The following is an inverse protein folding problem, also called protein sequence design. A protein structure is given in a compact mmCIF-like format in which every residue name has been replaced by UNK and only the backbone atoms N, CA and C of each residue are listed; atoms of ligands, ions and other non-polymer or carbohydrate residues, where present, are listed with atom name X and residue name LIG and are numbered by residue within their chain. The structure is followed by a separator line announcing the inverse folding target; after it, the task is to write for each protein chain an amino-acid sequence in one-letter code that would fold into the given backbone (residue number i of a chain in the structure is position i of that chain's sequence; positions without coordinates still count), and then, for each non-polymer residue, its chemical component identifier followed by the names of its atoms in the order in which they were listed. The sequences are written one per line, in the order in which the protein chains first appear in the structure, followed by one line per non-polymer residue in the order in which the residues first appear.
data_IF_846437081688
#
_entry.id   IF_846437081688
#
_cell.length_a   1.000
_cell.length_b   1.000
_cell.length_c   1.000
_cell.angle_alpha   90.00
_cell.angle_beta   90.00
_cell.angle_gamma   90.00
#
_symmetry.space_group_name_H-M   'P 1'
#
loop_
_entity.id
_entity.type
_entity.pdbx_description
1 polymer ?
#
# COMPACT_ATOMS: atom_id res chain seq x y z
N UNK A 1 49.79 -28.35 60.17
CA UNK A 1 48.18 -28.01 60.46
C UNK A 1 47.63 -27.30 59.30
N UNK A 2 46.95 -26.82 58.47
CA UNK A 2 46.17 -26.43 57.44
C UNK A 2 45.62 -25.33 58.07
N UNK A 3 46.10 -24.04 58.06
CA UNK A 3 45.54 -22.92 58.57
C UNK A 3 44.31 -22.24 58.05
N UNK A 4 43.80 -22.65 57.08
CA UNK A 4 43.10 -22.44 55.88
C UNK A 4 41.46 -22.78 56.46
N UNK A 5 41.39 -24.22 57.11
CA UNK A 5 40.35 -24.89 57.65
C UNK A 5 39.75 -24.76 58.81
N UNK A 6 40.67 -23.33 59.44
CA UNK A 6 40.18 -23.11 61.18
C UNK A 6 38.56 -22.52 60.66
N UNK A 7 37.44 -22.22 61.42
CA UNK A 7 36.92 -21.63 61.72
C UNK A 7 37.42 -20.32 62.66
N UNK A 8 36.45 -19.17 62.38
CA UNK A 8 36.75 -18.05 62.64
C UNK A 8 37.22 -17.83 64.44
N UNK A 9 36.02 -18.42 65.61
CA UNK A 9 36.45 -18.75 66.89
C UNK A 9 37.73 -19.51 66.58
N UNK A 10 38.31 -20.53 66.32
CA UNK A 10 38.94 -21.40 66.20
C UNK A 10 40.33 -20.86 65.64
N UNK A 11 40.19 -20.13 64.85
CA UNK A 11 41.62 -18.93 64.62
C UNK A 11 41.87 -18.13 65.80
N UNK A 12 40.78 -17.57 66.17
CA UNK A 12 41.22 -16.49 67.39
C UNK A 12 41.44 -17.03 68.66
N UNK A 13 41.06 -18.40 69.13
CA UNK A 13 41.63 -19.12 69.94
C UNK A 13 42.81 -19.58 69.75
N UNK A 14 43.74 -19.89 68.65
CA UNK A 14 44.76 -20.19 68.31
C UNK A 14 45.59 -18.93 68.21
N UNK A 15 44.97 -17.48 67.59
CA UNK A 15 46.15 -16.76 68.15
C UNK A 15 46.48 -16.21 69.33
N UNK A 16 45.35 -15.98 69.78
CA UNK A 16 45.51 -15.82 71.51
C UNK A 16 46.18 -16.79 72.29
N UNK A 17 46.56 -18.21 71.64
CA UNK A 17 47.62 -19.02 72.83
C UNK A 17 49.30 -18.81 71.90
N UNK A 18 49.09 -18.19 70.75
CA UNK A 18 50.64 -18.18 70.37
C UNK A 18 50.70 -16.45 70.88
N UNK A 19 49.83 -15.70 70.89
CA UNK A 19 50.44 -14.55 71.53
C UNK A 19 50.67 -15.08 73.12
N UNK A 20 50.14 -15.12 73.39
CA UNK A 20 50.60 -15.56 74.90
C UNK A 20 51.66 -16.80 75.24
N UNK A 21 52.15 -17.47 74.18
CA UNK A 21 53.54 -18.59 74.23
C UNK A 21 54.43 -17.43 73.65
N UNK A 22 54.30 -16.63 72.97
CA UNK A 22 55.14 -15.34 72.67
C UNK A 22 55.94 -14.18 73.79
N UNK A 23 54.89 -13.85 74.56
CA UNK A 23 54.77 -13.12 75.71
C UNK A 23 55.78 -14.04 76.88
N UNK A 24 54.71 -15.38 77.11
CA UNK A 24 55.81 -16.10 77.91
C UNK A 24 57.53 -16.52 77.52
N UNK A 25 57.77 -16.45 76.25
CA UNK A 25 59.24 -16.37 75.55
C UNK A 25 59.62 -15.39 75.87
N UNK A 26 59.12 -14.86 75.90
CA UNK A 26 59.65 -12.83 76.03
C UNK A 26 60.89 -13.09 77.43
N UNK A 27 59.46 -12.79 78.46
CA UNK A 27 59.47 -13.01 80.13
C UNK A 27 61.25 -14.23 80.14
N UNK A 28 60.89 -15.18 79.61
CA UNK A 28 62.06 -15.96 79.97
C UNK A 28 63.59 -15.71 79.10
N UNK A 29 63.26 -15.28 77.75
CA UNK A 29 64.62 -14.62 77.50
C UNK A 29 65.00 -13.00 78.61
N UNK A 30 64.33 -12.55 78.95
CA UNK A 30 64.46 -11.45 79.45
C UNK A 30 65.31 -11.92 80.97
N UNK A 31 64.67 -13.01 81.69
CA UNK A 31 65.21 -13.54 82.83
C UNK A 31 66.09 -14.15 82.80
N UNK A 32 66.15 -14.98 81.61
CA UNK A 32 68.15 -15.87 81.00
C UNK A 32 69.20 -14.53 81.00
N UNK A 33 68.41 -13.21 80.02
CA UNK A 33 69.60 -12.23 80.13
C UNK A 33 69.53 -11.72 81.43
N UNK A 34 68.98 -12.04 81.97
CA UNK A 34 69.08 -11.16 83.79
C UNK A 34 70.45 -11.62 84.26
N UNK A 35 69.53 -13.48 84.92
CA UNK A 35 70.85 -13.63 85.11
C UNK A 35 72.22 -14.29 84.34
N UNK A 36 72.71 -14.34 83.25
CA UNK A 36 73.60 -14.44 82.35
C UNK A 36 74.45 -12.71 82.55
N UNK A 37 73.67 -11.55 82.80
CA UNK A 37 74.27 -10.69 83.57
C UNK A 37 74.81 -10.55 84.67
N UNK A 38 73.69 -11.06 85.86
CA UNK A 38 74.34 -11.12 87.14
C UNK A 38 75.17 -12.26 87.69
N UNK A 39 75.50 -13.62 86.85
CA UNK A 39 76.18 -14.67 86.59
C UNK A 39 77.89 -13.75 86.49
N UNK A 40 77.71 -13.04 84.94
CA UNK A 40 78.92 -13.03 84.55
C UNK A 40 79.78 -11.76 85.33
N UNK A 41 78.48 -10.95 86.12
CA UNK A 41 79.04 -9.95 87.32
C UNK A 41 79.81 -10.55 88.30
N UNK A 42 78.88 -11.95 88.62
CA UNK A 42 79.70 -12.48 90.02
C UNK A 42 80.73 -13.44 89.79
N UNK A 43 80.80 -13.81 88.58
CA UNK A 43 82.25 -14.77 88.61
C UNK A 43 83.15 -13.31 88.44
N UNK A 44 83.23 -12.41 87.77
CA UNK A 44 84.13 -11.09 87.47
C UNK A 44 84.33 -10.53 88.53
N UNK A 45 83.34 -10.53 89.59
CA UNK A 45 83.33 -9.43 90.59
C UNK A 45 82.84 -9.97 92.05
N UNK A 46 82.06 -10.99 91.64
CA UNK A 46 81.40 -11.51 93.09
C UNK A 46 82.47 -11.95 93.88
N UNK A 47 83.91 -12.16 93.94
CA UNK A 47 85.06 -12.06 94.63
C UNK A 47 85.54 -10.99 95.39
N UNK A 48 84.87 -9.93 95.47
CA UNK A 48 85.16 -8.30 95.74
C UNK A 48 83.42 -7.49 96.11
N UNK A 49 83.41 -7.02 97.69
CA UNK A 49 82.60 -6.82 98.12
C UNK A 49 82.85 -4.96 97.44
N UNK A 50 81.89 -4.69 96.65
CA UNK A 50 81.97 -3.62 96.24
C UNK A 50 82.01 -2.13 96.92
N UNK A 51 81.66 -2.93 98.04
CA UNK A 51 80.84 -1.91 99.32
C UNK A 51 82.51 -1.66 100.29
N UNK A 52 83.29 -2.26 100.33
CA UNK A 52 84.96 -1.93 100.63
C UNK A 52 86.08 -1.41 99.56
N UNK A 53 86.09 0.04 100.05
CA UNK A 53 87.14 0.48 99.15
C UNK A 53 88.73 -0.13 98.70
N UNK A 54 88.80 -0.96 99.93
CA UNK A 54 90.41 -1.64 99.74
C UNK A 54 89.94 -2.79 99.15
N UNK A 55 88.86 -3.73 98.45
CA UNK A 55 88.97 -4.82 97.66
C UNK A 55 88.66 -4.33 96.32
N UNK A 56 88.36 -3.44 96.35
CA UNK A 56 87.57 -2.45 94.60
C UNK A 56 89.43 -2.05 94.31
N UNK A 57 90.04 -1.20 95.32
CA UNK A 57 91.37 -1.06 94.86
C UNK A 57 92.55 -2.22 94.45
N UNK A 58 92.39 -3.25 95.11
CA UNK A 58 92.88 -4.43 94.81
C UNK A 58 92.93 -5.33 93.38
N UNK A 59 91.36 -5.44 93.37
CA UNK A 59 90.86 -5.72 92.13
C UNK A 59 91.61 -4.87 90.51
N UNK A 60 91.37 -3.62 90.73
CA UNK A 60 92.17 -2.50 89.82
C UNK A 60 93.52 -3.08 89.15
N UNK A 61 94.27 -3.26 91.03
CA UNK A 61 95.34 -3.43 90.86
C UNK A 61 95.66 -4.70 90.01
N UNK A 62 95.10 -6.06 89.96
CA UNK A 62 95.16 -6.91 89.63
C UNK A 62 94.81 -7.71 88.18
N UNK A 63 93.52 -6.09 87.68
CA UNK A 63 93.38 -6.46 86.35
C UNK A 63 94.89 -5.77 85.63
N UNK A 64 95.40 -4.58 85.75
CA UNK A 64 96.42 -4.18 85.74
C UNK A 64 97.99 -5.59 85.62
N UNK A 65 97.99 -5.98 86.56
CA UNK A 65 98.87 -7.03 87.04
C UNK A 65 98.80 -8.33 85.91
N UNK A 66 97.58 -8.88 85.88
CA UNK A 66 97.21 -10.34 85.00
C UNK A 66 97.85 -9.53 83.37
N UNK A 67 97.98 -8.42 82.74
CA UNK A 67 98.36 -7.87 81.34
C UNK A 67 99.92 -8.20 81.60
N UNK A 68 100.52 -8.36 82.96
CA UNK A 68 101.84 -8.01 82.49
C UNK A 68 102.43 -9.40 83.33
N UNK A 69 101.80 -10.33 83.42
CA UNK A 69 102.44 -11.89 83.94
C UNK A 69 102.49 -13.19 83.16
N UNK A 70 103.31 -12.12 81.81
CA UNK A 70 104.04 -13.29 81.08
C UNK A 70 104.54 -13.01 79.68
N UNK A 71 105.47 -12.11 79.65
CA UNK A 71 106.73 -12.02 78.46
C UNK A 71 107.47 -11.05 78.63
N UNK A 72 108.39 -11.31 78.63
CA UNK A 72 110.05 -9.93 78.81
C UNK A 72 109.91 -10.03 77.01
N UNK A 73 109.91 -8.76 76.65
CA UNK A 73 110.39 -8.55 75.35
C UNK A 73 110.33 -6.71 75.00
N UNK A 74 111.28 -5.91 75.15
CA UNK A 74 110.96 -4.70 75.40
C UNK A 74 110.25 -4.16 73.77
N UNK A 75 109.51 -3.91 73.76
CA UNK A 75 108.44 -3.04 72.63
C UNK A 75 109.08 -1.53 73.49
N UNK A 76 109.88 -1.51 72.83
CA UNK A 76 109.81 -0.02 72.39
C UNK A 76 110.19 -0.20 70.30
N UNK A 77 108.81 0.00 69.71
CA UNK A 77 108.55 0.21 68.68
C UNK A 77 109.10 2.03 68.17
N UNK A 78 109.71 2.56 67.58
CA UNK A 78 109.77 3.71 67.25
C UNK A 78 108.26 4.80 67.18
N UNK A 79 108.43 5.35 68.42
CA UNK A 79 107.05 6.23 68.08
C UNK A 79 106.54 6.85 66.67
N UNK A 80 107.86 7.51 66.13
CA UNK A 80 107.50 8.13 65.05
C UNK A 80 107.38 6.98 63.85
N UNK A 81 107.19 5.67 63.71
CA UNK A 81 107.01 4.24 62.96
C UNK A 81 105.50 4.37 62.75
N UNK A 82 104.84 4.05 64.32
CA UNK A 82 103.74 3.70 64.22
C UNK A 82 103.10 5.05 63.85
N UNK A 83 103.42 6.23 64.13
CA UNK A 83 102.62 7.35 63.78
C UNK A 83 102.89 7.63 61.91
N UNK A 84 103.76 7.01 61.84
CA UNK A 84 103.77 7.09 60.15
C UNK A 84 102.47 6.38 59.57
N UNK A 85 102.20 5.06 60.20
CA UNK A 85 101.53 4.15 60.00
C UNK A 85 100.53 4.62 59.72
N UNK A 86 100.01 5.31 60.90
CA UNK A 86 98.84 5.97 61.38
C UNK A 86 98.16 6.54 60.55
N UNK A 87 99.34 8.35 59.53
CA UNK A 87 99.00 9.03 58.66
C UNK A 87 98.86 8.48 57.53
N UNK A 88 99.97 7.34 57.24
CA UNK A 88 99.60 6.65 55.71
C UNK A 88 98.08 5.97 55.80
N UNK A 89 97.76 5.17 56.91
CA UNK A 89 96.27 4.61 57.54
C UNK A 89 95.38 6.02 56.90
N UNK A 90 95.30 6.88 57.61
CA UNK A 90 93.94 8.25 57.37
C UNK A 90 94.35 8.73 55.94
N UNK A 91 95.05 8.94 55.62
CA UNK A 91 95.37 9.59 54.13
C UNK A 91 94.85 8.37 53.13
N UNK A 92 94.64 7.18 53.44
CA UNK A 92 94.48 5.77 52.52
C UNK A 92 92.55 6.33 52.85
N UNK A 93 92.30 5.79 54.10
CA UNK A 93 90.86 6.34 54.58
C UNK A 93 90.19 7.65 53.96
N UNK A 94 90.69 8.97 53.91
CA UNK A 94 90.56 10.32 53.59
C UNK A 94 90.21 10.29 51.96
N UNK A 95 91.15 9.63 51.35
CA UNK A 95 91.02 9.44 49.50
C UNK A 95 90.24 8.44 49.16
N UNK A 96 89.71 6.83 49.74
CA UNK A 96 88.34 6.14 50.28
C UNK A 96 87.17 6.62 50.01
N UNK A 97 86.95 7.61 51.16
CA UNK A 97 86.12 8.45 51.36
C UNK A 97 85.77 9.43 50.34
N UNK A 98 86.61 10.40 50.09
CA UNK A 98 86.15 11.54 49.04
C UNK A 98 85.91 10.67 47.40
N UNK A 99 86.39 9.95 47.38
CA UNK A 99 86.10 8.71 46.05
C UNK A 99 84.60 8.32 46.42
N UNK A 100 84.56 7.52 47.68
CA UNK A 100 83.25 7.46 47.73
C UNK A 100 82.20 8.33 48.00
N UNK A 101 82.25 9.46 48.08
CA UNK A 101 81.47 11.12 48.03
C UNK A 101 81.00 11.57 46.69
N UNK A 102 82.07 11.16 45.99
CA UNK A 102 81.69 11.78 44.99
C UNK A 102 81.58 10.57 43.76
N UNK A 103 81.42 9.36 44.09
CA UNK A 103 80.77 8.42 42.95
C UNK A 103 79.04 8.72 43.84
N UNK A 104 79.18 8.98 44.64
CA UNK A 104 77.39 8.81 45.61
C UNK A 104 76.86 10.23 44.81
N UNK A 105 77.46 11.11 45.24
CA UNK A 105 77.19 12.63 45.04
C UNK A 105 76.72 12.49 42.81
N UNK A 106 77.61 11.95 41.80
CA UNK A 106 77.37 11.49 40.87
C UNK A 106 76.11 10.53 40.41
N UNK A 107 76.07 9.59 40.70
CA UNK A 107 74.77 8.76 41.13
C UNK A 107 73.85 9.52 41.53
N UNK A 108 73.76 10.43 42.76
CA UNK A 108 72.30 11.27 43.34
C UNK A 108 72.08 12.24 42.08
N UNK A 109 73.36 13.15 41.36
CA UNK A 109 72.76 13.82 40.29
C UNK A 109 72.44 13.49 39.28
N UNK A 110 73.05 11.91 39.00
CA UNK A 110 72.01 11.40 37.60
C UNK A 110 70.78 10.94 37.81
N UNK A 111 70.12 10.36 39.58
CA UNK A 111 68.57 10.19 39.93
C UNK A 111 67.86 11.22 39.52
N UNK A 112 68.44 12.51 40.26
CA UNK A 112 67.75 13.79 39.92
C UNK A 112 67.49 14.60 39.11
N UNK A 113 68.19 14.14 37.69
CA UNK A 113 68.41 14.51 36.23
C UNK A 113 67.20 13.23 35.61
N UNK A 114 67.25 12.09 35.96
CA UNK A 114 65.99 11.41 35.58
C UNK A 114 64.63 11.29 35.91
N UNK A 115 64.83 12.17 36.87
CA UNK A 115 63.52 12.23 37.83
C UNK A 115 62.68 13.49 37.18
N UNK A 116 63.68 14.50 36.96
CA UNK A 116 63.52 15.74 36.22
C UNK A 116 62.76 15.75 34.60
N UNK A 117 63.21 14.57 34.17
CA UNK A 117 63.07 13.99 33.20
C UNK A 117 61.62 13.43 33.21
N UNK A 118 61.62 12.09 34.22
CA UNK A 118 60.27 12.05 33.72
C UNK A 118 59.22 13.46 34.56
N UNK A 119 59.92 13.78 35.18
CA UNK A 119 58.71 14.47 35.58
C UNK A 119 58.39 15.82 34.53
N UNK A 120 58.95 16.22 33.56
CA UNK A 120 59.26 16.77 32.35
C UNK A 120 58.02 16.00 31.60
N UNK A 121 58.01 14.80 31.01
CA UNK A 121 57.81 13.68 30.26
C UNK A 121 56.19 13.61 30.73
N UNK A 122 56.03 13.52 32.15
CA UNK A 122 54.16 13.08 32.85
C UNK A 122 53.67 14.63 32.21
N UNK A 123 54.46 15.70 32.50
CA UNK A 123 53.42 17.11 32.83
C UNK A 123 52.97 16.98 30.85
N UNK A 124 53.88 16.39 30.13
CA UNK A 124 53.72 16.84 28.71
C UNK A 124 52.62 15.62 28.18
N UNK A 125 52.67 14.77 28.79
CA UNK A 125 51.64 13.70 28.19
C UNK A 125 50.56 13.74 28.99
N UNK A 126 50.09 14.92 30.05
CA UNK A 126 49.16 15.15 30.90
C UNK A 126 48.56 16.37 30.05
N UNK A 127 49.31 17.52 29.34
CA UNK A 127 48.87 18.25 28.96
C UNK A 127 48.40 18.04 27.36
N UNK A 128 48.87 17.23 26.43
CA UNK A 128 48.25 16.04 25.45
C UNK A 128 47.35 15.15 25.76
N UNK A 129 47.01 14.54 26.54
CA UNK A 129 45.80 14.29 26.91
C UNK A 129 45.00 15.06 27.32
N UNK A 130 45.06 15.83 27.90
CA UNK A 130 43.87 17.57 27.89
C UNK A 130 43.36 17.91 26.48
N UNK A 131 44.55 18.36 25.18
CA UNK A 131 44.22 18.23 24.33
C UNK A 131 43.26 17.51 23.47
N UNK A 132 43.80 16.15 23.35
CA UNK A 132 42.45 14.99 23.15
C UNK A 132 41.23 14.71 23.71
N UNK A 133 41.21 15.34 24.81
CA UNK A 133 40.08 15.11 25.96
C UNK A 133 39.12 16.54 25.32
N UNK A 134 39.15 17.57 25.62
CA UNK A 134 39.11 18.71 24.65
C UNK A 134 38.46 18.25 23.49
N UNK A 135 39.46 18.01 22.79
CA UNK A 135 38.92 17.81 20.99
C UNK A 135 37.28 16.93 21.24
N UNK A 136 37.69 15.19 21.67
CA UNK A 136 36.42 14.72 21.97
C UNK A 136 35.32 14.99 22.39
N UNK A 137 35.38 16.16 23.60
CA UNK A 137 34.23 16.67 23.80
C UNK A 137 33.26 17.34 23.45
N UNK A 138 33.94 18.01 22.45
CA UNK A 138 33.75 19.27 21.32
C UNK A 138 33.39 17.96 20.29
N UNK A 139 33.73 17.35 19.79
CA UNK A 139 33.12 16.26 19.07
C UNK A 139 31.65 15.81 19.84
N UNK A 140 31.69 15.34 20.80
CA UNK A 140 30.79 14.61 21.53
C UNK A 140 29.54 15.61 21.41
N UNK A 141 29.73 16.95 21.98
CA UNK A 141 28.39 18.24 22.07
C UNK A 141 27.75 18.65 20.37
N UNK A 142 29.07 18.69 19.68
CA UNK A 142 28.55 18.48 18.05
C UNK A 142 27.65 17.15 17.47
N UNK A 143 28.08 16.38 17.85
CA UNK A 143 27.03 15.01 17.65
C UNK A 143 25.69 14.83 17.97
N UNK A 144 26.02 15.27 19.85
CA UNK A 144 24.78 15.54 20.76
C UNK A 144 23.74 16.65 19.86
N UNK A 145 24.27 18.06 19.48
CA UNK A 145 23.39 18.56 18.55
C UNK A 145 22.81 18.65 17.21
N UNK A 146 23.37 17.37 16.78
CA UNK A 146 23.29 17.02 14.97
C UNK A 146 21.97 16.25 15.76
N UNK A 147 22.15 15.06 16.63
CA UNK A 147 21.06 13.83 16.60
C UNK A 147 19.92 14.92 17.36
N UNK A 148 19.63 16.05 18.13
CA UNK A 148 18.78 16.38 18.45
C UNK A 148 18.27 16.79 17.53
N UNK A 149 18.73 17.86 16.42
CA UNK A 149 18.19 18.65 15.18
C UNK A 149 17.77 17.36 14.49
N UNK A 150 18.16 15.89 14.18
CA UNK A 150 17.76 14.70 13.67
C UNK A 150 16.06 14.51 14.04
N UNK A 151 16.38 14.12 15.35
CA UNK A 151 15.55 13.74 16.38
C UNK A 151 13.98 14.71 16.21
N UNK A 152 14.39 15.76 15.76
CA UNK A 152 13.33 16.80 15.89
C UNK A 152 12.73 17.15 14.48
N UNK A 153 13.83 16.94 13.82
CA UNK A 153 13.10 16.69 12.08
C UNK A 153 12.24 15.38 11.72
N UNK A 154 12.90 14.42 12.34
CA UNK A 154 12.35 12.64 12.37
C UNK A 154 10.51 12.79 13.08
N UNK A 155 10.76 13.81 14.31
CA UNK A 155 9.59 14.11 14.79
C UNK A 155 8.20 14.64 14.12
N UNK A 156 8.74 15.52 13.65
CA UNK A 156 8.23 16.65 12.25
C UNK A 156 7.57 15.46 11.38
N UNK A 157 8.55 15.01 10.63
CA UNK A 157 7.82 13.95 9.67
C UNK A 157 6.74 12.70 9.91
N UNK A 158 7.16 12.22 11.59
CA UNK A 158 6.08 11.64 11.63
C UNK A 158 4.87 11.97 12.03
N UNK A 159 4.76 13.40 12.83
CA UNK A 159 3.51 13.83 12.87
C UNK A 159 2.98 14.11 11.46
N UNK A 160 3.67 14.46 10.47
CA UNK A 160 2.94 14.41 8.92
C UNK A 160 2.42 13.65 7.99
N UNK A 161 3.12 12.79 8.60
CA UNK A 161 3.07 11.32 8.48
C UNK A 161 1.56 10.79 9.16
N UNK A 162 1.54 11.03 10.13
CA UNK A 162 0.19 10.61 10.79
C UNK A 162 -0.95 11.33 10.10
N UNK A 163 -0.99 12.43 10.23
CA UNK A 163 -1.83 13.51 9.87
C UNK A 163 -2.29 12.98 7.77
N UNK A 164 -1.24 12.84 6.90
CA UNK A 164 -1.58 11.88 5.88
C UNK A 164 -2.30 10.57 6.03
N UNK A 165 -1.72 9.63 6.82
CA UNK A 165 -2.43 8.72 6.77
C UNK A 165 -3.89 8.97 7.28
N UNK A 166 -4.09 9.50 8.09
CA UNK A 166 -5.48 9.74 9.24
C UNK A 166 -6.34 10.29 7.50
N UNK A 167 -5.71 11.29 6.93
CA UNK A 167 -6.75 11.48 5.39
C UNK A 167 -6.97 10.86 4.70
N UNK A 168 -5.83 9.85 4.45
CA UNK A 168 -6.12 8.93 3.38
C UNK A 168 -7.09 7.72 3.27
N UNK A 169 -7.26 7.23 5.78
CA UNK A 169 -8.15 6.80 5.68
C UNK A 169 -9.88 7.24 5.85
N UNK A 170 -9.02 8.41 6.29
CA UNK A 170 -10.93 9.07 5.93
C UNK A 170 -11.67 9.13 4.79
N UNK A 171 -10.55 9.76 3.61
CA UNK A 171 -11.35 9.26 1.96
C UNK A 171 -11.57 8.11 1.62
N UNK A 172 -10.69 7.07 2.07
CA UNK A 172 -10.98 5.73 2.05
C UNK A 172 -12.39 4.89 2.40
N UNK A 173 -12.81 5.57 4.12
CA UNK A 173 -13.72 5.57 4.29
C UNK A 173 -15.25 6.15 3.22
N UNK A 174 -15.11 7.58 2.81
CA UNK A 174 -15.91 7.99 1.77
C UNK A 174 -16.12 7.13 0.96
N UNK A 175 -14.81 6.99 0.29
CA UNK A 175 -14.90 6.36 -1.26
C UNK A 175 -15.91 4.93 -1.00
N UNK A 176 -16.03 4.09 0.52
CA UNK A 176 -16.31 3.01 0.21
C UNK A 176 -17.89 3.11 0.63
N UNK A 177 -18.41 4.31 1.65
CA UNK A 177 -19.13 4.74 1.45
C UNK A 177 -19.56 5.25 -0.26
N UNK A 178 -19.67 5.93 -0.64
CA UNK A 178 -20.02 6.59 -2.40
C UNK A 178 -20.21 5.59 -3.01
N UNK A 179 -19.32 4.37 -3.10
CA UNK A 179 -19.19 2.86 -3.38
C UNK A 179 -20.44 2.21 -3.37
N UNK A 180 -20.62 2.00 -2.28
CA UNK A 180 -21.88 1.48 -1.76
C UNK A 180 -23.30 1.79 -1.91
N UNK A 181 -23.22 3.61 -2.37
CA UNK A 181 -24.63 4.07 -2.80
C UNK A 181 -24.60 3.84 -3.99
N UNK A 182 -24.01 3.63 -4.97
CA UNK A 182 -23.80 3.83 -6.25
C UNK A 182 -24.08 2.73 -6.12
N UNK A 183 -23.46 1.48 -5.64
CA UNK A 183 -24.17 -0.29 -5.85
C UNK A 183 -25.69 -0.06 -5.71
N UNK A 184 -26.11 0.46 -4.28
CA UNK A 184 -27.60 0.19 -4.67
C UNK A 184 -28.32 1.15 -5.46
N UNK A 185 -27.42 2.20 -6.10
CA UNK A 185 -28.93 2.83 -7.15
C UNK A 185 -28.63 2.02 -8.73
N UNK A 186 -27.36 1.73 -8.47
CA UNK A 186 -27.11 0.98 -9.98
C UNK A 186 -28.25 -0.31 -9.61
N UNK A 187 -28.23 -1.54 -8.58
CA UNK A 187 -28.80 -2.10 -8.70
C UNK A 187 -30.51 -2.13 -9.10
N UNK A 188 -30.87 -0.76 -8.34
CA UNK A 188 -32.14 -0.03 -8.45
C UNK A 188 -32.63 0.16 -9.92
N UNK A 189 -31.99 1.22 -10.72
CA UNK A 189 -32.12 1.10 -11.65
C UNK A 189 -32.23 -0.20 -12.71
N UNK A 190 -31.15 -1.33 -12.22
CA UNK A 190 -31.71 -2.40 -13.14
C UNK A 190 -32.59 -3.25 -12.64
N UNK A 191 -32.92 -3.04 -11.72
CA UNK A 191 -34.55 -3.74 -11.48
C UNK A 191 -35.47 -2.88 -12.24
N UNK A 192 -35.69 -1.38 -12.07
CA UNK A 192 -36.62 -0.98 -12.68
C UNK A 192 -36.51 -0.84 -14.27
N UNK A 193 -35.27 -0.87 -14.58
CA UNK A 193 -35.55 -1.08 -15.94
C UNK A 193 -35.94 -2.43 -16.72
N UNK A 194 -35.41 -3.67 -15.88
CA UNK A 194 -35.93 -5.26 -15.98
C UNK A 194 -37.44 -4.93 -15.74
N UNK A 195 -38.30 -4.60 -14.49
CA UNK A 195 -39.12 -4.10 -14.82
C UNK A 195 -40.20 -3.58 -15.63
N UNK A 196 -39.86 -2.71 -16.51
CA UNK A 196 -40.00 -1.95 -17.89
C UNK A 196 -40.26 -2.94 -18.99
N UNK A 197 -38.74 -3.57 -18.93
CA UNK A 197 -38.86 -4.30 -20.34
C UNK A 197 -39.71 -5.33 -19.90
N UNK A 198 -40.21 -6.06 -18.76
CA UNK A 198 -41.11 -6.92 -18.52
C UNK A 198 -42.37 -6.58 -18.98
N UNK A 199 -42.89 -5.33 -18.79
CA UNK A 199 -44.26 -4.68 -19.35
C UNK A 199 -44.47 -4.30 -20.64
N UNK A 200 -43.08 -3.59 -21.30
CA UNK A 200 -43.26 -3.39 -22.26
C UNK A 200 -43.72 -4.91 -23.29
N UNK A 201 -42.74 -5.60 -23.00
CA UNK A 201 -42.70 -7.32 -24.29
C UNK A 201 -44.22 -7.82 -23.43
N UNK A 202 -45.04 -7.30 -22.06
CA UNK A 202 -46.25 -7.51 -21.80
C UNK A 202 -47.36 -6.87 -22.98
N UNK A 203 -46.95 -5.40 -23.25
CA UNK A 203 -48.10 -4.88 -23.94
C UNK A 203 -47.59 -4.87 -25.45
N UNK A 204 -46.56 -5.42 -25.82
CA UNK A 204 -46.51 -5.82 -27.31
C UNK A 204 -46.91 -7.28 -28.05
N UNK A 205 -46.87 -7.78 -26.44
CA UNK A 205 -47.53 -9.51 -26.90
C UNK A 205 -49.00 -8.99 -26.75
N UNK A 206 -49.80 -8.02 -25.86
CA UNK A 206 -51.02 -7.45 -26.08
C UNK A 206 -51.60 -6.96 -27.29
N UNK A 207 -50.55 -6.17 -28.14
CA UNK A 207 -50.69 -5.38 -29.21
C UNK A 207 -50.58 -6.48 -30.46
N UNK A 208 -49.67 -7.55 -30.48
CA UNK A 208 -49.90 -7.97 -31.81
C UNK A 208 -50.91 -9.20 -31.64
N UNK A 209 -51.29 -9.75 -30.40
CA UNK A 209 -52.99 -10.15 -30.19
C UNK A 209 -53.63 -9.57 -30.82
N UNK A 210 -53.98 -8.58 -30.82
CA UNK A 210 -55.26 -7.32 -31.40
C UNK A 210 -54.84 -7.25 -32.66
N UNK A 211 -53.41 -6.90 -33.29
CA UNK A 211 -53.43 -6.85 -34.27
C UNK A 211 -53.62 -8.25 -35.66
N UNK A 212 -53.65 -9.33 -35.10
CA UNK A 212 -53.79 -10.83 -35.46
C UNK A 212 -55.51 -11.04 -35.61
N UNK A 213 -56.22 -10.27 -34.72
CA UNK A 213 -57.43 -10.04 -34.62
C UNK A 213 -58.11 -9.40 -35.28
N UNK A 214 -57.57 -7.93 -35.57
CA UNK A 214 -57.85 -7.15 -36.80
C UNK A 214 -57.53 -7.55 -37.94
N UNK A 215 -56.43 -7.65 -38.22
CA UNK A 215 -56.41 -8.52 -39.67
C UNK A 215 -57.00 -9.69 -40.07
N UNK A 216 -57.43 -10.51 -39.30
CA UNK A 216 -58.64 -11.64 -39.29
C UNK A 216 -59.59 -10.88 -39.56
N UNK A 217 -60.21 -10.19 -38.97
CA UNK A 217 -61.76 -8.95 -38.61
C UNK A 217 -61.66 -8.64 -40.24
N UNK A 218 -60.05 -7.99 -40.63
CA UNK A 218 -60.40 -7.29 -42.55
C UNK A 218 -60.72 -8.32 -43.39
N UNK A 219 -60.19 -10.00 -43.19
CA UNK A 219 -59.49 -10.67 -44.07
C UNK A 219 -61.10 -11.29 -44.10
N UNK A 220 -61.91 -11.38 -43.17
CA UNK A 220 -63.65 -11.92 -43.03
C UNK A 220 -64.34 -10.94 -43.51
N UNK A 221 -64.27 -9.87 -43.37
CA UNK A 221 -65.01 -8.25 -44.19
C UNK A 221 -64.57 -8.16 -45.43
N UNK A 222 -63.71 -8.46 -46.07
CA UNK A 222 -62.97 -8.56 -47.28
C UNK A 222 -63.77 -9.75 -48.07
N UNK A 223 -63.67 -11.03 -47.71
CA UNK A 223 -64.74 -12.21 -47.80
C UNK A 223 -65.91 -11.88 -48.31
N UNK A 224 -66.57 -11.17 -46.96
CA UNK A 224 -68.11 -10.47 -47.48
C UNK A 224 -68.58 -9.62 -48.12
N UNK A 225 -67.69 -8.80 -48.42
CA UNK A 225 -67.90 -8.05 -49.51
C UNK A 225 -67.93 -8.21 -50.78
N UNK A 226 -66.90 -9.67 -50.71
CA UNK A 226 -66.70 -10.40 -52.44
C UNK A 226 -67.88 -11.04 -52.63
N UNK A 227 -67.94 -11.80 -51.21
CA UNK A 227 -69.85 -12.50 -51.69
C UNK A 227 -70.21 -11.68 -51.86
N UNK A 228 -71.19 -10.64 -51.62
CA UNK A 228 -71.52 -9.66 -51.63
C UNK A 228 -71.83 -8.77 -53.12
N UNK A 229 -70.62 -8.49 -53.99
CA UNK A 229 -70.77 -7.91 -55.04
C UNK A 229 -70.86 -9.46 -55.92
N UNK A 230 -70.05 -10.63 -55.68
CA UNK A 230 -70.44 -11.70 -56.23
C UNK A 230 -72.04 -12.19 -56.67
N UNK A 231 -72.75 -11.97 -55.47
CA UNK A 231 -74.04 -12.09 -55.89
C UNK A 231 -75.10 -10.66 -56.43
N UNK A 232 -74.17 -9.34 -55.86
CA UNK A 232 -74.78 -8.02 -57.11
C UNK A 232 -74.90 -8.55 -58.75
N UNK A 233 -73.64 -8.85 -58.67
CA UNK A 233 -73.05 -9.01 -60.61
C UNK A 233 -73.99 -10.11 -60.89
N UNK A 234 -74.69 -11.45 -60.05
CA UNK A 234 -75.36 -12.67 -60.74
C UNK A 234 -76.45 -12.07 -60.73
N UNK A 235 -77.35 -11.08 -59.78
CA UNK A 235 -78.46 -10.38 -59.89
C UNK A 235 -78.31 -9.51 -60.97
N UNK A 236 -77.72 -8.80 -61.04
CA UNK A 236 -77.22 -7.91 -62.59
C UNK A 236 -77.66 -8.81 -63.48
N UNK A 237 -76.86 -9.70 -63.83
CA UNK A 237 -76.74 -10.63 -65.29
C UNK A 237 -78.11 -11.18 -65.28
N UNK A 238 -78.62 -11.51 -64.05
CA UNK A 238 -80.23 -11.92 -64.40
C UNK A 238 -81.63 -10.86 -64.99
N UNK A 239 -80.90 -9.79 -63.69
CA UNK A 239 -82.01 -8.53 -64.62
C UNK A 239 -81.81 -7.91 -66.13
N UNK A 240 -80.07 -8.22 -66.64
CA UNK A 240 -79.93 -7.78 -68.01
C UNK A 240 -80.78 -8.91 -68.94
N UNK A 241 -81.05 -10.51 -68.27
CA UNK A 241 -81.51 -11.56 -69.05
C UNK A 241 -82.68 -11.15 -69.20
N UNK A 242 -83.36 -10.90 -68.34
CA UNK A 242 -84.91 -10.66 -68.44
C UNK A 242 -85.31 -9.75 -69.38
N UNK A 243 -84.16 -8.28 -69.09
CA UNK A 243 -84.86 -7.41 -70.34
C UNK A 243 -83.93 -7.72 -71.47
N UNK A 244 -83.56 -8.04 -71.76
CA UNK A 244 -83.19 -8.96 -73.26
C UNK A 244 -84.36 -9.71 -73.73
N UNK A 245 -84.86 -10.84 -72.61
CA UNK A 245 -86.14 -11.34 -72.72
C UNK A 245 -87.21 -10.43 -73.40
N UNK A 246 -87.31 -9.57 -72.49
CA UNK A 246 -88.85 -8.57 -72.51
C UNK A 246 -88.93 -8.13 -73.89
N UNK A 247 -87.33 -7.43 -74.06
CA UNK A 247 -87.42 -6.86 -75.67
C UNK A 247 -87.62 -7.43 -76.53
N UNK A 248 -87.10 -8.62 -76.63
CA UNK A 248 -87.18 -9.75 -77.27
C UNK A 248 -88.69 -10.00 -77.64
N UNK A 249 -89.38 -10.43 -76.73
CA UNK A 249 -90.82 -10.43 -76.86
C UNK A 249 -91.33 -9.09 -77.26
N UNK A 250 -91.12 -8.16 -76.69
CA UNK A 250 -91.81 -6.74 -77.66
C UNK A 250 -91.59 -6.59 -78.84
N UNK A 251 -90.38 -7.04 -79.26
CA UNK A 251 -90.44 -6.94 -80.76
C UNK A 251 -91.06 -8.21 -81.49
N UNK A 252 -91.03 -9.37 -80.86
CA UNK A 252 -91.90 -10.00 -81.12
C UNK A 252 -93.63 -9.95 -81.31
N UNK A 253 -94.05 -8.84 -80.49
CA UNK A 253 -95.40 -8.69 -79.98
C UNK A 253 -95.66 -6.97 -81.21
N UNK A 254 -94.60 -6.35 -81.62
CA UNK A 254 -94.60 -5.66 -82.75
C UNK A 254 -94.54 -5.97 -83.42
N UNK A 255 -93.83 -7.19 -84.11
CA UNK A 255 -94.03 -8.12 -85.15
C UNK A 255 -95.74 -8.30 -85.92
N UNK A 256 -96.11 -8.93 -84.65
CA UNK A 256 -97.75 -9.92 -85.01
C UNK A 256 -98.14 -8.48 -84.73
N UNK A 257 -98.25 -7.24 -84.20
CA UNK A 257 -99.16 -6.41 -84.25
C UNK A 257 -99.26 -5.56 -86.05
N UNK A 258 -97.59 -4.98 -86.47
CA UNK A 258 -97.55 -4.93 -87.51
C UNK A 258 -98.42 -6.04 -88.93
N UNK A 259 -98.00 -7.12 -88.72
CA UNK A 259 -98.62 -8.45 -89.56
C UNK A 259 -100.16 -8.09 -88.83
N UNK A 260 -101.10 -8.21 -88.08
CA UNK A 260 -102.50 -7.69 -88.07
C UNK A 260 -102.83 -6.51 -88.70
N UNK A 261 -101.93 -5.23 -88.61
CA UNK A 261 -102.14 -4.33 -89.04
C UNK A 261 -102.11 -4.03 -90.60
N UNK A 262 -101.30 -4.62 -90.77
CA UNK A 262 -100.98 -5.09 -92.47
C UNK A 262 -102.19 -5.98 -92.93
N UNK A 263 -102.87 -6.72 -92.30
CA UNK A 263 -103.85 -7.83 -92.46
C UNK A 263 -105.32 -6.52 -92.21
N UNK A 264 -105.33 -6.25 -91.68
CA UNK A 264 -106.18 -4.86 -91.63
C UNK A 264 -106.31 -3.96 -92.64
N UNK A 265 -104.85 -3.53 -93.31
CA UNK A 265 -104.86 -2.71 -94.25
C UNK A 265 -105.29 -3.35 -95.30
N UNK A 266 -104.97 -4.98 -95.51
CA UNK A 266 -105.63 -5.40 -96.84
C UNK A 266 -107.20 -6.00 -96.71
N UNK A 267 -107.30 -6.35 -95.77
CA UNK A 267 -109.39 -6.22 -95.34
C UNK A 267 -109.59 -5.09 -95.74
N UNK A 268 -109.42 -3.59 -94.76
CA UNK A 268 -109.82 -2.63 -95.58
C UNK A 268 -109.50 -2.36 -97.20
N UNK A 269 -108.67 -2.93 -97.80
CA UNK A 269 -108.06 -2.72 -99.18
C UNK A 269 -109.18 -3.31 -100.25
N UNK A 270 -109.35 -4.61 -99.44
CA UNK A 270 -110.44 -5.53 -100.17
C UNK A 270 -111.31 -5.30 -99.62
N UNK A 271 -112.18 -4.50 -98.99
CA UNK A 271 -113.38 -4.35 -98.64
C UNK A 271 -113.60 -2.89 -99.19
N UNK A 272 -112.76 -1.88 -99.89
CA UNK A 272 -112.66 -0.57 -100.69
C UNK A 272 -112.75 -1.75 -102.09
N UNK A 273 -111.69 -2.33 -102.79
CA UNK A 273 -111.97 -3.46 -103.75
C UNK A 273 -113.07 -3.42 -103.80
N UNK A 274 -113.58 -4.38 -102.93
CA UNK A 274 -115.41 -5.33 -102.79
C UNK A 274 -116.16 -3.56 -103.16
N UNK A 275 -115.98 -2.76 -102.53
CA UNK A 275 -117.18 -1.30 -103.40
C UNK A 275 -117.34 -1.21 -104.59
N UNK A 276 -115.79 -1.13 -104.74
CA UNK A 276 -115.07 -0.38 -106.11
C UNK A 276 -115.91 -1.39 -107.03
N UNK A 277 -115.45 -2.95 -106.81
CA UNK A 277 -115.94 -3.99 -108.05
C UNK A 277 -118.21 -3.90 -108.03
N UNK A 278 -118.61 -3.13 -107.11
CA UNK A 278 -119.75 -3.36 -106.72
C UNK A 278 -120.16 -2.45 -107.48
N UNK A 279 -119.85 -1.00 -107.74
CA UNK A 279 -120.07 0.07 -108.12
C UNK A 279 -119.38 0.81 -109.35
N UNK A 280 -120.52 0.95 -111.04
CA UNK A 280 -119.49 1.09 -111.79
C UNK A 280 -119.06 2.08 -112.39
N UNK A 281 -118.03 2.32 -113.48
CA UNK A 281 -117.66 3.86 -114.33
C UNK A 281 -116.87 4.54 -114.01
N UNK A 282 -115.56 4.96 -114.87
CA UNK A 282 -115.11 5.90 -114.64
C UNK A 282 -114.49 6.64 -113.68
N UNK A 283 -112.65 6.86 -114.20
CA UNK A 283 -112.11 7.94 -113.71
C UNK A 283 -112.78 9.62 -114.38
N UNK A 284 -111.85 10.36 -113.87
CA UNK A 284 -110.71 10.61 -112.99
C UNK A 284 -110.56 12.02 -112.27
N UNK A 285 -108.87 12.44 -111.69
CA UNK A 285 -108.94 13.93 -111.14
C UNK A 285 -108.74 14.02 -109.58
N UNK A 286 -107.22 14.19 -109.94
CA UNK A 286 -106.24 15.41 -109.17
C UNK A 286 -106.99 16.49 -108.98
N UNK A 287 -106.70 17.53 -107.90
CA UNK A 287 -105.60 17.69 -107.87
C UNK A 287 -104.82 18.28 -106.21
N UNK A 288 -103.34 18.35 -106.19
CA UNK A 288 -102.53 19.30 -105.29
C UNK A 288 -102.59 19.63 -104.13
N UNK A 289 -101.58 19.26 -102.84
CA UNK A 289 -101.10 19.83 -101.93
C UNK A 289 -99.72 18.97 -101.85
N UNK A 290 -98.60 19.61 -101.48
CA UNK A 290 -98.21 21.20 -101.26
C UNK A 290 -96.59 20.94 -101.16
N UNK A 291 -95.63 21.76 -101.59
CA UNK A 291 -94.16 22.14 -101.07
C UNK A 291 -93.55 21.58 -100.35
N UNK A 292 -92.05 21.00 -100.86
CA UNK A 292 -90.83 21.14 -100.60
C UNK A 292 -90.10 21.76 -99.92
N UNK A 293 -88.99 21.28 -99.16
CA UNK A 293 -87.74 21.77 -98.83
C UNK A 293 -87.45 22.10 -97.69
N UNK A 294 -86.54 21.49 -97.05
CA UNK A 294 -85.07 20.92 -97.26
C UNK A 294 -84.78 21.93 -95.81
N UNK A 295 -83.92 20.92 -94.99
CA UNK A 295 -83.04 21.55 -94.05
C UNK A 295 -82.10 20.63 -93.26
N UNK A 296 -81.21 19.77 -94.37
CA UNK A 296 -79.88 19.73 -93.76
C UNK A 296 -79.21 19.34 -92.07
N UNK A 297 -78.85 18.05 -92.34
CA UNK A 297 -77.83 17.52 -91.47
C UNK A 297 -77.78 17.48 -90.37
N UNK A 298 -76.94 16.20 -90.02
CA UNK A 298 -76.27 15.16 -89.67
C UNK A 298 -76.70 14.97 -87.46
N UNK A 299 -75.78 13.92 -87.05
CA UNK A 299 -74.96 12.59 -87.51
C UNK A 299 -75.13 11.65 -87.24
N UNK A 300 -74.20 10.03 -87.80
CA UNK A 300 -74.39 8.88 -87.40
C UNK A 300 -73.06 9.02 -87.70
N UNK A 301 -72.60 8.02 -86.91
CA UNK A 301 -71.81 6.55 -86.85
C UNK A 301 -69.77 6.87 -86.54
N UNK A 302 -69.63 6.00 -85.74
CA UNK A 302 -68.32 5.32 -85.78
C UNK A 302 -67.06 6.10 -85.43
N UNK A 303 -66.63 5.13 -84.69
CA UNK A 303 -64.79 5.24 -84.60
C UNK A 303 -64.37 4.98 -83.44
N UNK A 304 -63.56 3.88 -83.03
CA UNK A 304 -62.70 3.55 -82.44
C UNK A 304 -61.42 4.15 -82.09
N UNK A 305 -60.82 4.61 -80.59
CA UNK A 305 -59.00 3.71 -80.42
C UNK A 305 -58.70 4.35 -79.40
N UNK A 306 -58.46 3.42 -78.15
CA UNK A 306 -57.15 3.99 -77.27
C UNK A 306 -56.70 4.94 -77.01
N UNK A 307 -56.79 5.10 -75.16
CA UNK A 307 -55.86 5.70 -74.36
C UNK A 307 -55.23 4.85 -73.35
N UNK A 308 -53.76 5.09 -73.43
CA UNK A 308 -53.07 3.94 -72.42
C UNK A 308 -52.40 4.12 -71.52
N UNK A 309 -52.37 3.28 -70.75
CA UNK A 309 -51.34 3.12 -69.27
C UNK A 309 -50.86 3.59 -68.38
N UNK A 310 -51.25 2.78 -66.80
CA UNK A 310 -50.53 2.86 -66.35
C UNK A 310 -50.19 3.94 -65.15
N UNK A 311 -50.30 3.40 -63.57
CA UNK A 311 -49.42 3.36 -62.55
C UNK A 311 -49.49 2.40 -61.70
N UNK A 312 -48.23 1.19 -62.17
CA UNK A 312 -47.92 0.53 -61.17
C UNK A 312 -46.66 1.07 -60.42
N UNK A 313 -46.51 0.90 -59.19
CA UNK A 313 -45.34 0.80 -58.79
C UNK A 313 -45.22 0.02 -57.64
N UNK A 314 -45.08 -0.93 -56.84
CA UNK A 314 -44.34 -1.58 -55.94
C UNK A 314 -43.40 -0.70 -55.83
N UNK A 315 -42.93 -0.76 -54.02
CA UNK A 315 -41.50 -0.88 -53.46
C UNK A 315 -41.68 -1.79 -52.33
N UNK A 316 -41.23 -3.13 -53.12
CA UNK A 316 -40.58 -4.27 -51.75
C UNK A 316 -39.26 -3.68 -51.08
N UNK A 317 -39.24 -3.27 -50.50
CA UNK A 317 -37.47 -4.04 -49.66
C UNK A 317 -36.29 -3.44 -49.63
N UNK A 318 -35.44 -3.25 -48.66
CA UNK A 318 -34.30 -3.01 -48.39
C UNK A 318 -33.69 -2.70 -47.08
N UNK A 319 -33.65 -3.54 -46.29
CA UNK A 319 -33.22 -3.97 -44.99
C UNK A 319 -31.77 -3.37 -44.33
N UNK A 320 -30.88 -3.29 -43.15
CA UNK A 320 -30.33 -3.11 -42.80
C UNK A 320 -28.91 -1.82 -42.74
N UNK A 321 -28.69 -0.83 -41.43
CA UNK A 321 -28.07 -1.49 -40.57
C UNK A 321 -27.01 -1.09 -40.74
N UNK A 322 -25.92 -0.38 -40.63
CA UNK A 322 -24.85 -0.07 -39.94
C UNK A 322 -24.65 1.49 -38.50
N UNK A 323 -24.06 0.36 -37.25
CA UNK A 323 -23.69 1.15 -36.90
C UNK A 323 -21.81 1.45 -37.07
N UNK A 324 -21.66 2.66 -36.93
CA UNK A 324 -20.27 3.30 -36.66
C UNK A 324 -20.16 3.58 -35.24
N UNK A 325 -19.82 2.05 -34.48
CA UNK A 325 -18.78 2.47 -33.18
C UNK A 325 -17.29 2.55 -33.42
N UNK A 326 -16.67 3.55 -33.17
CA UNK A 326 -15.29 4.00 -32.90
C UNK A 326 -15.32 5.08 -31.57
#
# INVERSE_FOLDING_TARGET
MNLENLSKPELLMFFSVLEGELEARDVVIEALQAQHRDHFIQERYGKYDISDPFLALQRDCETIREAYRGEKQPVCTNPLSVLKVVMTQCKKMQERMVSQLSAAESRHRKVILDLEEERRRHAQDTAEGDDVTYMLEKERERLTQQLEFEKSQVKKVEKEQKKVSSQLEEERSRHKQVTAVLMKECKKATNKAAEEGQRAAEMSAKLEKEKSKSTRLEEELAAEIRRGSGREAQMEKQLSEFDTEKEQLRAKLNREENRTQALKEEVENLKKLIEDMKNGKLFPNEPEQDEASEVTSLPQHLGSDKCPLVSSLCQTESTCAERSDK
#
